data_IF_301626473437
#
_entry.id   IF_301626473437
#
_cell.length_a   1.000
_cell.length_b   1.000
_cell.length_c   1.000
_cell.angle_alpha   90.00
_cell.angle_beta   90.00
_cell.angle_gamma   90.00
#
_symmetry.space_group_name_H-M   'P 1'
#
loop_
_entity.id
_entity.type
_entity.pdbx_description
1 polymer ?
#
# COMPACT_ATOMS: atom_id res chain seq x y z
N UNK A 1 -11.92 -15.29 4.84
CA UNK A 1 -11.25 -16.90 4.36
C UNK A 1 -12.57 -17.93 3.61
N UNK A 2 -13.55 -17.20 3.53
CA UNK A 2 -14.72 -17.96 2.83
C UNK A 2 -14.52 -17.86 1.22
N UNK A 3 -14.47 -16.63 0.53
CA UNK A 3 -14.19 -16.34 -0.57
C UNK A 3 -12.78 -16.88 -1.22
N UNK A 4 -12.03 -16.83 -0.17
CA UNK A 4 -10.55 -17.71 -0.85
C UNK A 4 -10.75 -18.52 -0.64
N UNK A 5 -11.23 -19.73 0.44
CA UNK A 5 -11.19 -21.23 0.49
C UNK A 5 -12.42 -21.62 -1.37
N UNK A 6 -13.33 -20.82 -1.50
CA UNK A 6 -14.01 -20.83 -3.04
C UNK A 6 -12.89 -20.89 -3.98
N UNK A 7 -12.07 -19.65 -4.20
CA UNK A 7 -11.35 -19.57 -5.17
C UNK A 7 -10.34 -20.45 -5.30
N UNK A 8 -9.50 -20.96 -4.07
CA UNK A 8 -9.01 -22.27 -4.28
C UNK A 8 -9.31 -23.22 -4.37
N UNK A 9 -10.43 -23.99 -4.29
CA UNK A 9 -10.90 -25.15 -4.65
C UNK A 9 -11.30 -25.19 -5.86
N UNK A 10 -11.72 -23.74 -6.29
CA UNK A 10 -12.32 -24.11 -7.42
C UNK A 10 -11.28 -24.06 -8.70
N UNK A 11 -9.94 -23.44 -8.44
CA UNK A 11 -8.29 -23.59 -9.04
C UNK A 11 -7.69 -24.88 -8.97
N UNK A 12 -7.66 -26.05 -7.60
CA UNK A 12 -7.76 -26.91 -7.47
C UNK A 12 -8.27 -28.03 -8.64
N UNK A 13 -10.00 -28.03 -8.72
CA UNK A 13 -11.07 -28.66 -9.03
C UNK A 13 -10.53 -28.49 -10.69
N UNK A 14 -10.02 -27.43 -11.17
CA UNK A 14 -9.86 -27.27 -12.53
C UNK A 14 -8.67 -27.74 -13.19
N UNK A 15 -7.86 -27.50 -12.06
CA UNK A 15 -6.14 -28.25 -12.24
C UNK A 15 -6.14 -29.66 -12.19
N UNK A 16 -6.81 -30.20 -11.08
CA UNK A 16 -6.92 -31.94 -11.04
C UNK A 16 -7.73 -32.29 -12.28
N UNK A 17 -9.00 -31.87 -12.93
CA UNK A 17 -9.63 -32.34 -14.35
C UNK A 17 -8.58 -31.95 -15.37
N UNK A 18 -8.13 -31.07 -15.56
CA UNK A 18 -7.43 -30.68 -16.74
C UNK A 18 -5.93 -31.51 -16.57
N UNK A 19 -5.35 -31.92 -15.47
CA UNK A 19 -3.93 -32.74 -15.32
C UNK A 19 -2.80 -31.74 -15.44
N UNK A 20 -3.38 -30.41 -15.23
CA UNK A 20 -1.92 -29.37 -14.97
C UNK A 20 -1.65 -29.27 -13.60
N UNK A 21 -0.39 -28.73 -13.21
CA UNK A 21 0.37 -28.56 -12.27
C UNK A 21 -0.42 -26.86 -12.13
N UNK A 22 -0.30 -27.04 -10.53
CA UNK A 22 -0.55 -25.75 -9.98
C UNK A 22 0.37 -24.75 -9.33
N UNK A 23 0.26 -23.22 -9.40
CA UNK A 23 1.65 -22.70 -8.71
C UNK A 23 0.62 -21.90 -7.19
N UNK A 24 1.52 -22.14 -6.28
CA UNK A 24 0.85 -20.94 -5.27
C UNK A 24 1.22 -19.71 -5.48
N UNK A 25 0.26 -18.83 -5.18
CA UNK A 25 1.21 -17.15 -4.85
C UNK A 25 1.01 -16.72 -3.94
N UNK A 26 2.14 -15.32 -3.06
CA UNK A 26 1.51 -14.78 -2.00
C UNK A 26 1.49 -13.76 -2.76
N UNK A 27 -0.12 -13.25 -2.34
CA UNK A 27 -0.67 -12.12 -2.52
C UNK A 27 0.19 -10.61 -2.39
N UNK A 28 0.95 -10.79 -1.23
CA UNK A 28 1.72 -9.20 -1.00
C UNK A 28 3.48 -9.42 -2.36
N UNK A 29 3.60 -10.54 -2.64
CA UNK A 29 4.54 -10.40 -3.67
C UNK A 29 3.94 -10.52 -5.11
N UNK A 30 2.39 -10.80 -5.16
CA UNK A 30 1.70 -10.10 -6.26
C UNK A 30 1.45 -8.58 -6.39
N UNK A 31 1.51 -8.21 -5.47
CA UNK A 31 1.18 -6.65 -5.10
C UNK A 31 2.83 -6.23 -5.58
N UNK A 32 3.84 -6.30 -5.44
CA UNK A 32 4.85 -6.30 -5.89
C UNK A 32 5.39 -6.61 -7.04
N UNK A 33 5.21 -7.59 -7.26
CA UNK A 33 5.91 -8.35 -8.75
C UNK A 33 4.56 -7.36 -9.92
N UNK A 34 3.53 -6.70 -9.88
CA UNK A 34 2.47 -6.48 -10.40
C UNK A 34 3.80 -5.40 -11.17
N UNK A 35 4.68 -4.95 -11.21
CA UNK A 35 5.59 -3.70 -11.50
C UNK A 35 5.93 -4.16 -12.82
N UNK A 36 6.03 -5.91 -13.35
CA UNK A 36 6.71 -6.55 -14.21
C UNK A 36 5.46 -7.09 -15.65
N UNK A 37 4.36 -6.58 -15.07
CA UNK A 37 3.05 -6.52 -16.17
C UNK A 37 3.11 -5.57 -16.73
N UNK A 38 3.66 -5.89 -18.59
CA UNK A 38 3.64 -4.90 -19.52
C UNK A 38 2.39 -5.32 -20.52
N UNK A 39 1.72 -4.37 -21.00
CA UNK A 39 1.00 -4.61 -22.10
C UNK A 39 1.15 -3.83 -23.65
N UNK A 40 0.86 -4.37 -24.57
CA UNK A 40 1.53 -3.82 -25.79
C UNK A 40 1.37 -2.16 -25.87
N UNK A 41 2.22 -1.75 -26.48
CA UNK A 41 2.32 -0.22 -26.77
C UNK A 41 2.65 0.94 -25.57
N UNK A 42 2.84 0.62 -24.31
CA UNK A 42 3.15 0.86 -22.59
C UNK A 42 5.02 1.06 -22.54
N UNK A 43 4.71 2.49 -22.39
CA UNK A 43 6.51 2.84 -22.58
C UNK A 43 6.92 2.60 -20.46
N UNK A 44 6.20 1.63 -19.94
CA UNK A 44 6.15 1.35 -18.50
C UNK A 44 7.79 0.70 -18.52
N UNK A 45 7.99 1.00 -17.51
CA UNK A 45 9.66 0.40 -17.48
C UNK A 45 9.41 -0.06 -16.03
N UNK A 46 9.89 -1.51 -15.75
CA UNK A 46 9.81 -2.22 -14.75
C UNK A 46 11.18 -1.72 -13.90
N UNK A 47 10.89 -1.77 -12.57
CA UNK A 47 12.30 -1.73 -11.55
C UNK A 47 12.96 -2.90 -12.20
N UNK A 48 14.44 -2.45 -11.71
CA UNK A 48 15.45 -3.78 -11.53
C UNK A 48 16.11 -4.05 -10.20
N UNK A 49 16.15 -5.12 -9.89
CA UNK A 49 16.53 -5.75 -8.57
C UNK A 49 17.83 -5.22 -8.27
N UNK A 50 18.23 -5.07 -7.47
CA UNK A 50 17.61 -4.93 -6.10
C UNK A 50 16.49 -3.50 -6.11
N UNK A 51 15.43 -3.21 -5.53
CA UNK A 51 14.68 -1.99 -5.32
C UNK A 51 14.08 -1.89 -3.96
N UNK A 52 13.88 -1.02 -3.27
CA UNK A 52 12.82 -0.69 -2.55
C UNK A 52 11.18 -0.83 -2.89
N UNK A 53 10.26 -1.54 -2.21
CA UNK A 53 8.62 -1.42 -2.55
C UNK A 53 8.17 -0.68 -1.21
N UNK A 54 7.82 0.42 -1.21
CA UNK A 54 6.62 0.82 -0.30
C UNK A 54 5.11 0.21 -0.86
N UNK A 55 5.10 -0.84 0.16
CA UNK A 55 3.75 -1.67 0.24
C UNK A 55 2.67 -1.38 1.10
N UNK A 56 1.60 -0.39 0.59
CA UNK A 56 0.47 0.01 1.20
C UNK A 56 -1.18 -0.37 1.11
N UNK A 57 -1.70 -0.95 1.84
CA UNK A 57 -2.90 -1.30 1.84
C UNK A 57 -3.75 -0.91 3.01
N UNK A 58 -5.16 -1.20 3.10
CA UNK A 58 -6.18 -1.78 4.27
C UNK A 58 -5.24 -2.03 5.18
N UNK A 59 -4.69 -3.44 5.38
CA UNK A 59 -4.47 -4.18 6.26
C UNK A 59 -2.45 -4.10 6.49
N UNK A 60 -2.05 -3.88 5.49
CA UNK A 60 -0.32 -3.65 5.40
C UNK A 60 0.70 -2.08 5.13
N UNK A 61 1.06 -1.86 5.82
CA UNK A 61 1.98 -0.70 5.71
C UNK A 61 3.40 -1.38 5.93
N UNK A 62 4.33 -1.30 4.70
CA UNK A 62 5.16 -2.23 4.86
C UNK A 62 6.21 -1.57 3.97
N UNK A 63 7.91 -1.06 4.29
CA UNK A 63 8.67 -1.76 3.62
C UNK A 63 9.45 -2.46 3.40
N UNK A 64 9.97 -3.17 1.65
CA UNK A 64 10.32 -4.43 1.49
C UNK A 64 11.44 -3.95 0.68
N UNK A 65 12.62 -4.38 1.06
CA UNK A 65 13.69 -4.91 0.20
C UNK A 65 13.75 -6.06 -1.08
N UNK A 66 13.67 -6.03 -2.05
CA UNK A 66 13.04 -6.42 -3.22
C UNK A 66 14.66 -6.53 -3.74
N UNK A 67 15.09 -7.98 -3.33
CA UNK A 67 16.63 -8.28 -3.93
C UNK A 67 16.33 -9.36 -5.33
N UNK A 68 14.95 -10.05 -5.17
CA UNK A 68 14.92 -10.74 -6.38
C UNK A 68 13.24 -10.82 -6.13
N UNK A 69 12.67 -11.60 -7.29
CA UNK A 69 11.47 -12.11 -6.88
C UNK A 69 11.10 -13.09 -5.64
N UNK A 70 12.28 -14.13 -5.49
CA UNK A 70 12.19 -14.68 -4.65
C UNK A 70 12.85 -14.47 -3.61
N UNK A 71 13.29 -13.54 -3.43
CA UNK A 71 13.93 -13.01 -2.39
C UNK A 71 13.62 -11.39 -1.68
N UNK A 72 12.41 -11.80 -1.29
CA UNK A 72 11.73 -10.11 -0.50
C UNK A 72 11.85 -9.93 1.35
N UNK A 73 12.66 -8.98 1.31
CA UNK A 73 13.00 -8.79 3.14
C UNK A 73 12.17 -7.76 3.70
N UNK A 74 11.05 -8.12 4.41
CA UNK A 74 10.52 -6.72 4.93
C UNK A 74 11.76 -5.91 6.18
N UNK A 75 11.79 -4.78 5.97
CA UNK A 75 12.77 -4.21 6.87
C UNK A 75 12.10 -2.94 7.71
N UNK A 76 10.93 -2.50 7.70
CA UNK A 76 10.18 -2.03 7.84
C UNK A 76 9.00 -2.45 7.93
N UNK A 77 7.86 -1.70 8.98
CA UNK A 77 6.38 -2.64 8.93
C UNK A 77 5.70 -1.64 10.23
N UNK A 78 4.29 -1.43 9.89
CA UNK A 78 3.33 -1.23 11.00
C UNK A 78 4.04 -1.69 11.93
N UNK A 79 3.40 -1.35 13.36
CA UNK A 79 3.27 -2.03 14.88
C UNK A 79 2.22 -2.37 15.37
N UNK A 80 1.16 -1.22 14.50
CA UNK A 80 -0.32 -1.01 15.01
C UNK A 80 -1.15 -1.20 13.44
N UNK A 81 -2.16 0.18 13.72
CA UNK A 81 -2.35 -0.04 12.76
C UNK A 81 -1.78 0.40 11.33
N UNK A 82 -2.65 -0.31 9.86
CA UNK A 82 -1.89 0.35 8.66
C UNK A 82 -2.25 1.32 8.26
N UNK A 83 -1.72 2.65 7.17
CA UNK A 83 -1.94 3.33 6.80
C UNK A 83 -3.73 3.33 6.22
N UNK A 84 -3.69 2.76 5.18
CA UNK A 84 -5.38 2.46 5.15
C UNK A 84 -6.38 2.15 6.01
N UNK A 85 -6.08 1.34 7.11
CA UNK A 85 -6.68 1.04 8.21
C UNK A 85 -7.19 2.78 9.26
N UNK A 86 -6.02 2.91 8.97
CA UNK A 86 -5.74 4.45 9.42
C UNK A 86 -6.78 5.85 9.15
N UNK A 87 -6.55 6.02 7.54
CA UNK A 87 -7.52 6.65 6.39
C UNK A 87 -9.18 6.38 7.01
N UNK A 88 -9.45 5.00 6.56
CA UNK A 88 -10.79 4.48 6.76
C UNK A 88 -11.25 4.81 8.30
N UNK A 89 -10.06 4.71 9.53
CA UNK A 89 -11.17 5.10 10.86
C UNK A 89 -11.24 6.45 11.01
N UNK A 90 -9.95 7.17 10.09
CA UNK A 90 -10.55 8.87 10.49
C UNK A 90 -11.56 9.19 9.70
N UNK A 91 -11.52 8.83 8.61
CA UNK A 91 -13.17 9.04 7.76
C UNK A 91 -14.03 8.62 8.77
N UNK A 92 -14.28 7.57 8.96
CA UNK A 92 -15.46 7.34 10.19
C UNK A 92 -16.05 7.94 11.23
N UNK A 93 -14.76 8.83 11.52
CA UNK A 93 -14.40 9.45 12.75
C UNK A 93 -15.18 11.26 12.02
N UNK A 94 -14.78 11.51 10.97
CA UNK A 94 -15.52 12.68 10.20
C UNK A 94 -17.62 12.22 9.75
N UNK A 95 -17.31 10.91 9.70
CA UNK A 95 -18.78 10.37 9.39
C UNK A 95 -19.27 10.22 7.93
N UNK A 96 -18.00 9.92 6.80
CA UNK A 96 -17.80 10.17 5.94
C UNK A 96 -17.60 8.66 5.45
N UNK A 97 -18.75 7.89 4.76
CA UNK A 97 -18.78 6.65 4.45
C UNK A 97 -17.57 5.49 4.26
N UNK A 98 -17.87 4.50 3.90
CA UNK A 98 -16.72 2.91 3.45
C UNK A 98 -16.52 2.80 2.05
N UNK A 99 -15.48 2.89 1.27
CA UNK A 99 -14.22 2.62 1.87
C UNK A 99 -13.66 4.21 1.72
N UNK A 100 -12.73 4.39 2.86
CA UNK A 100 -12.93 6.35 3.08
C UNK A 100 -11.03 6.61 2.66
N UNK A 101 -10.38 5.66 1.80
CA UNK A 101 -9.73 6.18 1.15
C UNK A 101 -9.58 7.33 -0.35
N UNK A 102 -10.96 6.71 -0.93
CA UNK A 102 -11.22 7.83 -1.90
C UNK A 102 -12.15 8.91 -2.02
N UNK A 103 -12.60 8.57 -0.77
CA UNK A 103 -13.38 9.98 -0.55
C UNK A 103 -12.39 11.14 0.31
N UNK A 104 -11.67 10.89 1.18
CA UNK A 104 -10.32 11.54 1.40
C UNK A 104 -9.44 12.02 0.14
N UNK A 105 -8.71 10.95 -0.36
CA UNK A 105 -8.20 11.65 -1.26
C UNK A 105 -8.79 12.74 -2.50
N UNK A 106 -9.73 12.44 -2.60
CA UNK A 106 -10.72 13.62 -3.40
C UNK A 106 -11.21 14.42 -2.75
N UNK A 107 -11.66 14.48 -1.06
CA UNK A 107 -11.62 16.17 -0.88
C UNK A 107 -9.66 16.95 -0.43
N UNK A 108 -8.49 16.14 -0.35
CA UNK A 108 -7.75 16.31 0.15
C UNK A 108 -7.18 17.24 -1.24
N UNK A 109 -7.82 16.93 -2.39
CA UNK A 109 -7.28 17.67 -3.84
C UNK A 109 -7.61 19.63 -3.59
N UNK A 110 -8.81 19.51 -2.44
CA UNK A 110 -9.30 20.78 -2.78
C UNK A 110 -8.90 21.50 -1.39
N UNK A 111 -7.74 20.91 -0.64
CA UNK A 111 -7.90 21.24 0.98
C UNK A 111 -6.87 21.86 1.18
N UNK A 112 -6.43 22.75 2.24
CA UNK A 112 -5.16 23.53 2.63
C UNK A 112 -4.62 22.01 3.17
N UNK A 113 -3.48 21.76 3.00
CA UNK A 113 -2.56 20.11 3.88
C UNK A 113 -1.71 20.82 4.96
N UNK A 114 -1.94 21.94 5.06
CA UNK A 114 -1.20 22.78 6.62
C UNK A 114 -1.81 23.27 7.32
N UNK A 115 -3.47 23.36 7.37
CA UNK A 115 -4.72 24.09 8.39
C UNK A 115 -4.57 23.58 9.17
N UNK A 116 -3.94 22.37 9.83
CA UNK A 116 -4.30 21.28 10.72
C UNK A 116 -3.04 20.16 10.97
N UNK A 117 -2.49 20.43 12.10
CA UNK A 117 -1.35 19.41 12.47
C UNK A 117 -2.09 18.19 13.09
N UNK A 118 -1.77 16.95 12.70
CA UNK A 118 -1.66 15.74 13.51
C UNK A 118 -0.51 15.46 14.32
N UNK A 119 -0.46 14.38 14.80
CA UNK A 119 0.54 13.44 15.51
C UNK A 119 1.21 12.75 14.73
N UNK A 120 2.74 12.63 14.57
CA UNK A 120 3.40 12.07 13.88
C UNK A 120 4.16 10.89 14.68
N UNK A 121 3.60 9.65 15.37
CA UNK A 121 4.95 8.96 15.73
C UNK A 121 6.22 8.79 15.33
N UNK A 122 7.46 9.01 16.42
CA UNK A 122 8.24 8.67 16.21
C UNK A 122 8.92 7.23 16.76
N UNK A 123 8.80 6.21 16.08
CA UNK A 123 9.44 4.51 16.07
C UNK A 123 10.95 4.62 15.67
N UNK A 124 11.40 3.79 16.30
CA UNK A 124 13.18 3.45 15.87
C UNK A 124 13.22 2.54 14.53
N UNK A 125 14.10 2.72 14.22
CA UNK A 125 13.86 1.79 12.69
C UNK A 125 13.03 2.41 11.68
N UNK A 126 12.94 1.53 10.84
CA UNK A 126 12.35 1.83 9.59
C UNK A 126 10.76 1.19 9.67
N UNK A 127 10.41 1.10 10.86
CA UNK A 127 8.49 1.11 11.38
C UNK A 127 8.18 1.79 10.99
N UNK A 128 6.58 1.89 11.37
CA UNK A 128 5.74 2.80 11.15
C UNK A 128 5.10 2.79 12.44
N UNK A 129 3.50 3.68 12.95
CA UNK A 129 3.04 3.82 13.97
C UNK A 129 2.14 4.48 13.25
N UNK A 130 0.39 4.08 13.24
CA UNK A 130 -0.58 5.07 12.83
C UNK A 130 -1.84 5.55 14.20
N UNK A 131 -1.52 4.43 15.24
CA UNK A 131 -2.43 4.99 16.50
C UNK A 131 -2.52 6.19 17.43
N UNK A 132 -0.99 6.25 17.40
CA UNK A 132 -1.20 7.80 17.45
C UNK A 132 -1.48 8.92 16.60
N UNK A 133 -1.78 8.61 15.43
CA UNK A 133 -2.20 9.75 14.44
C UNK A 133 -4.08 9.52 14.89
N UNK A 134 -4.65 8.88 14.74
CA UNK A 134 -5.88 8.75 14.97
C UNK A 134 -6.41 9.14 16.22
N UNK A 135 -5.67 8.59 17.57
CA UNK A 135 -5.82 9.55 18.68
C UNK A 135 -6.10 10.85 18.41
N UNK A 136 -4.82 11.81 18.22
CA UNK A 136 -4.53 12.93 18.26
C UNK A 136 -5.52 13.56 17.10
N UNK A 137 -6.12 12.68 15.99
CA UNK A 137 -7.24 13.29 15.07
C UNK A 137 -8.47 13.35 16.07
N UNK A 138 -9.09 12.29 16.57
CA UNK A 138 -10.23 12.07 17.14
C UNK A 138 -10.47 13.49 18.25
N UNK A 139 -9.10 13.11 19.00
CA UNK A 139 -8.94 14.52 20.39
C UNK A 139 -9.28 15.69 19.47
N UNK A 140 -8.43 16.05 18.48
CA UNK A 140 -8.73 17.94 17.79
C UNK A 140 -9.88 17.69 17.71
N UNK A 141 -10.66 16.99 16.63
CA UNK A 141 -11.84 16.98 16.05
C UNK A 141 -12.35 17.36 17.00
N UNK A 142 -12.67 16.14 18.70
CA UNK A 142 -13.81 16.27 19.35
C UNK A 142 -13.58 17.94 20.21
N UNK A 143 -12.57 18.60 20.58
CA UNK A 143 -12.43 19.71 21.09
C UNK A 143 -12.97 20.82 20.04
N UNK A 144 -12.63 20.93 18.60
CA UNK A 144 -12.75 21.33 17.53
C UNK A 144 -14.34 21.97 17.62
N UNK A 145 -15.53 20.52 17.41
CA UNK A 145 -16.53 20.29 17.20
C UNK A 145 -17.49 20.68 18.79
N UNK A 146 -16.82 20.87 19.63
CA UNK A 146 -17.21 21.80 20.94
C UNK A 146 -17.55 23.32 21.06
N UNK A 147 -17.11 23.95 20.57
CA UNK A 147 -16.79 25.20 19.84
C UNK A 147 -17.45 25.48 18.65
N UNK A 148 -17.45 24.78 17.83
CA UNK A 148 -18.13 24.81 16.76
C UNK A 148 -18.65 23.67 16.28
N UNK A 149 -19.83 23.22 16.23
CA UNK A 149 -21.02 22.37 15.67
C UNK A 149 -20.90 21.53 14.42
N UNK A 150 -20.53 22.90 13.76
CA UNK A 150 -20.40 22.96 11.83
C UNK A 150 -18.45 22.58 11.83
N UNK A 151 -18.16 22.36 12.54
CA UNK A 151 -16.65 22.67 12.30
C UNK A 151 -15.86 21.26 11.27
N UNK A 152 -16.32 20.23 11.33
CA UNK A 152 -16.22 19.11 10.28
C UNK A 152 -16.72 19.44 8.90
N UNK A 153 -17.56 20.12 8.92
CA UNK A 153 -18.47 20.40 7.42
C UNK A 153 -17.75 21.72 7.01
N UNK A 154 -17.46 22.88 7.61
CA UNK A 154 -16.92 23.94 7.65
C UNK A 154 -15.08 23.70 7.12
N UNK A 155 -14.71 23.09 7.74
CA UNK A 155 -13.54 22.59 7.28
C UNK A 155 -12.87 21.14 6.49
N UNK A 156 -13.78 20.64 5.82
CA UNK A 156 -13.85 19.30 5.65
C UNK A 156 -12.71 19.39 4.22
N UNK A 157 -12.64 19.62 3.73
CA UNK A 157 -11.56 19.58 2.58
C UNK A 157 -10.41 19.59 3.45
N UNK A 158 -9.91 20.86 4.33
CA UNK A 158 -8.64 21.02 5.04
C UNK A 158 -8.47 19.79 5.75
N UNK A 159 -9.39 19.24 6.30
CA UNK A 159 -9.36 17.76 7.62
C UNK A 159 -8.95 17.16 6.90
N UNK A 160 -9.16 16.65 5.69
CA UNK A 160 -8.64 15.20 4.79
C UNK A 160 -7.61 15.70 4.24
N UNK A 161 -7.00 16.73 3.79
CA UNK A 161 -5.95 17.18 2.85
C UNK A 161 -4.56 17.70 4.11
N UNK A 162 -5.13 17.77 5.19
CA UNK A 162 -4.04 17.52 6.72
C UNK A 162 -3.68 16.35 7.15
N UNK A 163 -5.00 15.66 6.77
CA UNK A 163 -5.04 13.61 7.91
C UNK A 163 -3.87 13.35 6.66
N UNK A 164 -4.39 13.58 4.94
CA UNK A 164 -3.38 12.35 3.70
C UNK A 164 -1.89 13.03 3.99
N UNK A 165 -1.77 14.22 4.33
CA UNK A 165 -0.28 14.61 4.25
C UNK A 165 0.72 14.03 5.58
N UNK A 166 -0.21 14.47 6.81
CA UNK A 166 0.73 13.54 7.99
C UNK A 166 0.80 12.14 7.66
N UNK A 167 -0.71 11.47 7.42
CA UNK A 167 0.13 10.32 6.53
C UNK A 167 1.22 10.01 5.79
N UNK A 168 0.91 10.58 4.47
CA UNK A 168 2.00 10.56 3.49
C UNK A 168 3.69 10.85 4.18
N UNK A 169 3.52 11.95 4.65
CA UNK A 169 4.73 12.17 5.25
C UNK A 169 5.33 11.23 6.42
N UNK A 170 4.69 10.56 7.20
CA UNK A 170 5.12 9.12 7.86
C UNK A 170 5.43 8.30 7.10
N UNK A 171 5.04 8.03 5.90
CA UNK A 171 5.33 6.74 4.79
C UNK A 171 6.72 7.23 4.64
N UNK A 172 6.97 8.47 3.56
CA UNK A 172 7.78 8.92 2.89
C UNK A 172 9.13 9.48 4.33
N UNK A 173 9.11 9.55 4.99
CA UNK A 173 10.21 9.87 6.04
C UNK A 173 10.94 8.42 6.16
N UNK A 174 10.22 7.60 6.39
CA UNK A 174 10.65 5.81 6.32
C UNK A 174 11.49 5.53 5.28
N UNK A 175 10.72 5.44 4.46
CA UNK A 175 10.66 5.12 2.95
C UNK A 175 12.13 5.72 2.83
N UNK A 176 12.68 7.23 2.83
CA UNK A 176 13.95 7.89 2.26
C UNK A 176 14.81 7.70 3.47
N UNK A 177 15.00 7.31 4.66
CA UNK A 177 15.84 6.67 5.28
C UNK A 177 16.58 4.93 4.83
N UNK A 178 15.06 4.38 4.83
CA UNK A 178 15.59 3.04 4.05
C UNK A 178 16.53 3.28 2.87
N UNK A 179 16.13 3.82 2.30
CA UNK A 179 16.72 4.44 0.88
C UNK A 179 17.82 5.04 0.97
N UNK A 180 18.18 5.93 1.87
CA UNK A 180 19.48 6.80 1.63
C UNK A 180 20.55 5.52 2.75
N UNK A 181 19.81 4.98 3.54
CA UNK A 181 20.97 3.65 4.58
C UNK A 181 21.26 2.75 3.70
N UNK A 182 20.91 2.44 2.60
CA UNK A 182 20.91 0.83 1.43
C UNK A 182 21.70 1.32 0.45
N UNK A 183 21.88 2.49 0.38
CA UNK A 183 22.43 3.47 -1.23
C UNK A 183 20.97 3.10 -2.41
N UNK A 184 20.02 2.41 -2.08
CA UNK A 184 18.70 2.07 -3.06
C UNK A 184 18.10 3.54 -3.69
N UNK A 185 18.09 3.68 -4.65
CA UNK A 185 17.39 4.83 -5.51
C UNK A 185 16.35 4.27 -6.74
N UNK A 186 16.38 3.01 -6.66
CA UNK A 186 15.08 2.81 -7.22
C UNK A 186 14.04 1.60 -6.38
N UNK A 187 12.80 2.38 -6.30
CA UNK A 187 11.84 3.11 -5.29
C UNK A 187 10.28 3.08 -6.09
N UNK A 188 9.91 1.67 -5.45
CA UNK A 188 8.40 1.15 -5.96
C UNK A 188 7.36 1.30 -4.98
N UNK A 189 6.25 1.76 -5.36
CA UNK A 189 4.75 1.86 -4.17
C UNK A 189 3.92 0.93 -4.71
N UNK A 190 3.12 -0.11 -3.78
CA UNK A 190 2.32 -1.70 -4.51
C UNK A 190 1.24 -1.45 -3.25
N UNK A 191 0.27 -1.86 -3.38
CA UNK A 191 -0.91 -1.95 -2.84
C UNK A 191 -2.42 -0.56 -3.10
N UNK A 192 -3.62 -1.13 -2.32
CA UNK A 192 -4.55 -0.37 -2.82
C UNK A 192 -4.23 1.19 -2.45
N UNK A 193 -3.59 1.09 -1.46
CA UNK A 193 -2.97 3.13 -1.08
C UNK A 193 -2.14 3.52 -2.31
N UNK A 194 -1.44 2.86 -3.13
CA UNK A 194 -0.62 3.32 -3.83
C UNK A 194 -1.66 3.94 -5.14
N UNK A 195 -2.88 4.40 -5.06
CA UNK A 195 -3.94 5.13 -6.33
C UNK A 195 -3.62 6.24 -5.34
N UNK A 196 -3.43 6.15 -3.96
CA UNK A 196 -3.53 7.91 -3.25
C UNK A 196 -2.43 9.20 -3.91
N UNK A 197 -3.33 10.45 -4.66
CA UNK A 197 -2.88 11.41 -5.22
C UNK A 197 -1.84 12.16 -4.56
N UNK A 198 -1.99 11.85 -3.04
CA UNK A 198 -1.27 12.58 -2.28
C UNK A 198 0.47 11.96 -2.25
N UNK A 199 0.24 10.64 -1.91
CA UNK A 199 1.36 9.64 -2.21
C UNK A 199 1.83 9.96 -2.85
N UNK A 200 1.40 9.31 -4.16
CA UNK A 200 1.69 9.69 -5.79
C UNK A 200 2.81 11.01 -6.24
N UNK A 201 2.15 11.82 -5.69
CA UNK A 201 2.79 13.20 -5.90
C UNK A 201 3.84 13.34 -5.24
N UNK A 202 4.04 12.89 -3.75
CA UNK A 202 5.16 12.90 -2.46
C UNK A 202 6.50 12.18 -3.45
N UNK A 203 5.69 10.93 -3.64
CA UNK A 203 6.98 9.81 -4.77
C UNK A 203 7.18 10.90 -5.71
N UNK A 204 6.90 11.25 -6.83
CA UNK A 204 7.58 12.12 -7.79
C UNK A 204 8.57 13.41 -7.35
N UNK A 205 7.89 14.55 -6.01
CA UNK A 205 8.54 15.08 -5.79
C UNK A 205 9.87 14.69 -5.15
N UNK A 206 9.87 13.43 -4.51
CA UNK A 206 11.05 12.98 -3.82
C UNK A 206 12.31 12.71 -5.09
N UNK A 207 11.63 11.56 -6.14
CA UNK A 207 11.64 11.41 -7.01
C UNK A 207 12.99 12.58 -7.98
N UNK A 208 12.91 13.70 -7.98
CA UNK A 208 13.24 14.74 -8.19
C UNK A 208 14.22 15.43 -7.25
N UNK A 209 13.83 15.85 -5.83
CA UNK A 209 15.08 15.70 -5.00
C UNK A 209 15.87 14.78 -4.42
N UNK A 210 15.60 13.72 -4.47
CA UNK A 210 16.42 12.74 -4.16
C UNK A 210 17.29 11.81 -5.07
N UNK A 211 16.94 12.07 -6.37
CA UNK A 211 17.70 11.41 -7.86
C UNK A 211 17.17 9.83 -7.84
N UNK A 212 15.59 9.71 -7.29
CA UNK A 212 15.17 8.14 -7.11
C UNK A 212 14.47 8.23 -8.71
N UNK A 213 14.87 6.75 -9.18
CA UNK A 213 13.76 6.23 -10.07
C UNK A 213 12.76 5.79 -9.39
N UNK A 214 11.33 6.27 -9.82
CA UNK A 214 10.52 5.95 -9.23
C UNK A 214 9.00 5.14 -10.17
N UNK A 215 8.62 3.76 -9.19
CA UNK A 215 7.54 3.05 -10.08
C UNK A 215 6.89 2.84 -9.42
N UNK A 216 5.40 3.68 -10.30
CA UNK A 216 4.11 4.29 -9.54
C UNK A 216 2.85 3.01 -10.49
N UNK A 217 2.41 2.08 -9.86
CA UNK A 217 1.78 0.98 -10.60
C UNK A 217 0.90 1.72 -11.55
N UNK A 218 0.26 1.58 -12.69
CA UNK A 218 -1.21 1.96 -13.34
C UNK A 218 -2.54 1.43 -12.56
N UNK A 219 -3.40 2.25 -12.52
CA UNK A 219 -4.95 2.33 -11.57
C UNK A 219 -5.22 0.96 -11.59
N UNK A 220 -5.16 -0.07 -12.87
CA UNK A 220 -5.84 -0.61 -12.54
C UNK A 220 -5.11 -1.85 -12.05
N UNK A 221 -3.83 -1.83 -11.52
CA UNK A 221 -3.04 -2.96 -11.07
C UNK A 221 -2.83 -2.36 -9.72
N UNK A 222 -3.25 -1.13 -9.03
CA UNK A 222 -3.12 -0.37 -7.53
C UNK A 222 -3.80 -1.36 -5.75
N UNK A 223 -4.79 -1.98 -6.75
CA UNK A 223 -6.16 -2.87 -5.72
C UNK A 223 -6.04 -4.37 -6.68
N UNK A 224 -6.36 -5.30 -6.01
CA UNK A 224 -6.60 -6.54 -5.73
C UNK A 224 -7.13 -6.93 -7.18
N UNK A 225 -6.14 -7.32 -7.92
CA UNK A 225 -6.63 -8.08 -9.23
C UNK A 225 -5.96 -9.36 -9.71
N UNK A 226 -6.63 -9.92 -10.83
CA UNK A 226 -6.15 -11.27 -11.14
C UNK A 226 -4.60 -11.34 -11.90
N UNK A 227 -4.78 -10.33 -12.98
CA UNK A 227 -3.45 -9.85 -13.67
C UNK A 227 -1.81 -9.80 -12.55
N UNK A 228 -1.99 -9.63 -11.54
CA UNK A 228 -0.47 -9.44 -10.27
C UNK A 228 -0.75 -10.65 -9.80
N UNK A 229 -2.00 -11.82 -9.56
CA UNK A 229 -1.34 -12.91 -9.05
C UNK A 229 -0.67 -13.86 -10.11
N UNK A 230 -1.34 -13.68 -11.56
CA UNK A 230 -0.38 -14.44 -12.44
C UNK A 230 0.94 -13.77 -13.43
N UNK A 231 1.17 -12.67 -12.96
CA UNK A 231 2.54 -12.49 -13.16
C UNK A 231 3.34 -12.64 -12.02
N UNK A 232 3.05 -12.90 -10.78
CA UNK A 232 3.79 -13.61 -9.97
C UNK A 232 3.83 -15.10 -10.01
N UNK A 233 2.66 -15.97 -10.55
CA UNK A 233 2.67 -17.24 -10.91
C UNK A 233 3.16 -17.75 -11.92
N UNK A 234 3.46 -16.40 -13.51
CA UNK A 234 4.90 -16.82 -14.15
C UNK A 234 5.98 -16.58 -14.12
N UNK A 235 6.71 -16.24 -12.84
CA UNK A 235 8.22 -16.05 -12.43
C UNK A 235 8.49 -17.37 -11.59
N UNK A 236 7.63 -18.21 -10.96
CA UNK A 236 7.22 -19.49 -10.44
C UNK A 236 7.06 -20.40 -11.64
N UNK A 237 6.56 -20.43 -12.49
CA UNK A 237 6.12 -21.19 -13.79
C UNK A 237 7.48 -21.81 -14.17
N UNK A 238 8.43 -20.26 -14.79
CA UNK A 238 10.11 -20.58 -15.00
C UNK A 238 10.83 -21.10 -14.44
N UNK A 239 10.70 -21.24 -13.30
CA UNK A 239 12.05 -21.78 -12.26
C UNK A 239 11.10 -23.47 -11.94
N UNK A 240 9.58 -23.69 -12.56
CA UNK A 240 9.30 -25.36 -12.32
C UNK A 240 8.53 -25.38 -10.87
N UNK A 241 8.57 -23.78 -10.33
CA UNK A 241 8.03 -23.85 -8.62
C UNK A 241 6.91 -24.53 -8.33
N UNK A 242 6.15 -25.71 -8.65
CA UNK A 242 4.58 -25.56 -8.46
C UNK A 242 4.20 -26.57 -7.08
N UNK A 243 3.22 -26.36 -6.89
CA UNK A 243 2.61 -26.56 -5.51
C UNK A 243 1.58 -27.56 -5.38
N UNK A 244 2.01 -28.57 -4.52
CA UNK A 244 1.31 -30.15 -4.45
C UNK A 244 -0.37 -29.46 -4.35
N UNK A 245 -1.28 -30.70 -4.26
CA UNK A 245 -2.60 -30.53 -4.57
C UNK A 245 -2.72 -30.25 -3.28
N UNK A 246 -2.68 -30.48 -2.32
CA UNK A 246 -2.45 -30.77 -0.81
C UNK A 246 -2.13 -28.97 -0.31
N UNK A 247 -1.45 -28.23 -1.01
CA UNK A 247 -1.58 -27.03 -0.33
C UNK A 247 -2.07 -26.08 0.19
N UNK A 248 -2.62 -25.35 1.26
CA UNK A 248 -3.29 -24.95 1.84
C UNK A 248 -3.91 -23.24 1.35
N UNK A 249 -4.77 -22.87 1.35
CA UNK A 249 -5.21 -21.55 1.27
C UNK A 249 -5.06 -21.29 2.80
N UNK A 250 -4.25 -20.05 2.88
CA UNK A 250 -4.06 -18.99 3.80
C UNK A 250 -4.46 -17.44 3.36
N UNK A 251 -4.51 -16.98 4.21
CA UNK A 251 -4.99 -15.57 4.17
C UNK A 251 -4.08 -14.45 4.59
N UNK A 252 -2.92 -14.66 5.58
CA UNK A 252 -1.65 -14.33 6.28
C UNK A 252 -0.35 -15.00 5.92
N UNK A 253 0.04 -14.44 5.04
CA UNK A 253 1.39 -14.68 4.52
C UNK A 253 2.22 -13.49 4.88
N UNK A 254 3.65 -13.95 5.26
CA UNK A 254 4.53 -13.40 5.52
C UNK A 254 5.46 -13.22 3.80
N UNK A 255 6.51 -12.08 3.51
CA UNK A 255 6.65 -12.47 2.40
C UNK A 255 8.21 -13.33 2.89
#
# INVERSE_FOLDING_TARGET
MGSLLVGVSFAKGLAASLGIPMIDVNHLQGHILAHFIHTEGDDYQSPTFPFLCLLVSGGNSQIVLVKSYKEMEIIGQTIDDAAGEAIDKCSKIMELGYPGGPIIDRLAREGNPEAFQFAKPNIPGYDYSFSGLKTSFLYSLRNWVKEDPNFVQNHLNDLAASLEKTIVDILMKKLRMAAKDLGIKQVAVAGGVSANTGLRNAFLDHAKRYKWKVFIPKFGYTTDNAAMIAMAGTFKYHDRDFCPMSAPAYCRGTL
#
